data_IF_621576139763
#
_entry.id   IF_621576139763
#
_cell.length_a   1.000
_cell.length_b   1.000
_cell.length_c   1.000
_cell.angle_alpha   90.00
_cell.angle_beta   90.00
_cell.angle_gamma   90.00
#
_symmetry.space_group_name_H-M   'P 1'
#
loop_
_entity.id
_entity.type
_entity.pdbx_description
1 polymer ?
#
# COMPACT_ATOMS: atom_id res chain seq x y z
N UNK A 1 -14.97 -8.15 5.23
CA UNK A 1 -13.95 -8.11 6.04
C UNK A 1 -12.64 -8.70 5.05
N UNK A 2 -13.27 -9.30 3.95
CA UNK A 2 -12.38 -9.80 2.85
C UNK A 2 -10.94 -8.83 2.46
N UNK A 3 -11.91 -7.68 2.03
CA UNK A 3 -11.05 -6.07 1.51
C UNK A 3 -9.53 -5.99 2.63
N UNK A 4 -10.18 -6.09 3.74
CA UNK A 4 -9.07 -5.33 4.43
C UNK A 4 -7.52 -6.44 4.31
N UNK A 5 -8.21 -7.80 4.21
CA UNK A 5 -6.95 -9.25 4.25
C UNK A 5 -6.00 -9.11 2.67
N UNK A 6 -6.89 -8.19 1.80
CA UNK A 6 -6.59 -8.63 0.37
C UNK A 6 -5.47 -7.28 0.76
N UNK A 7 -5.92 -6.06 0.99
CA UNK A 7 -4.82 -4.85 1.44
C UNK A 7 -4.00 -5.38 2.39
N UNK A 8 -4.05 -6.18 3.11
CA UNK A 8 -2.48 -6.25 3.91
C UNK A 8 -1.84 -7.29 3.35
N UNK A 9 -2.35 -8.24 2.53
CA UNK A 9 -1.50 -9.14 1.85
C UNK A 9 -0.67 -8.45 0.82
N UNK A 10 -1.18 -7.44 -0.27
CA UNK A 10 -0.35 -6.54 -0.85
C UNK A 10 0.72 -6.09 -0.02
N UNK A 11 0.04 -4.78 0.99
CA UNK A 11 1.19 -4.27 1.97
C UNK A 11 2.35 -5.15 2.23
N UNK A 12 2.08 -6.20 2.77
CA UNK A 12 3.03 -7.41 3.04
C UNK A 12 3.73 -7.91 1.66
N UNK A 13 3.26 -8.29 0.85
CA UNK A 13 4.09 -8.42 -0.15
C UNK A 13 4.84 -7.56 -0.86
N UNK A 14 4.83 -5.83 -0.35
CA UNK A 14 5.68 -5.04 -1.02
C UNK A 14 6.69 -4.99 -0.12
N UNK A 15 6.85 -5.15 1.19
CA UNK A 15 7.25 -5.22 2.15
C UNK A 15 8.76 -6.55 1.54
N UNK A 16 7.67 -7.45 1.51
CA UNK A 16 9.17 -8.89 0.73
C UNK A 16 9.60 -8.33 -0.30
N UNK A 17 9.02 -8.04 -1.34
CA UNK A 17 9.61 -7.63 -2.37
C UNK A 17 10.55 -6.80 -2.22
N UNK A 18 10.55 -5.72 -1.48
CA UNK A 18 11.29 -4.60 -0.74
C UNK A 18 12.87 -5.41 -0.05
N UNK A 19 12.23 -6.25 0.82
CA UNK A 19 13.57 -6.83 1.67
C UNK A 19 14.38 -7.87 0.84
N UNK A 20 13.45 -8.40 -0.25
CA UNK A 20 14.28 -9.89 -1.42
C UNK A 20 14.91 -8.62 -2.36
N UNK A 21 14.74 -7.88 -2.92
CA UNK A 21 15.19 -7.34 -3.99
C UNK A 21 16.28 -6.24 -3.82
N UNK A 22 15.96 -5.45 -2.75
CA UNK A 22 16.43 -3.83 -2.54
C UNK A 22 16.53 -3.36 -1.22
N UNK A 23 16.82 -4.43 -0.21
CA UNK A 23 16.95 -4.05 1.27
C UNK A 23 18.46 -3.08 1.79
N UNK A 24 19.47 -3.63 0.55
CA UNK A 24 20.68 -2.86 1.21
C UNK A 24 20.46 -1.65 0.50
N UNK A 25 19.56 -1.14 -0.17
CA UNK A 25 18.89 0.56 -0.35
C UNK A 25 18.16 1.18 0.67
N UNK A 26 17.29 0.10 1.28
CA UNK A 26 16.45 0.44 2.05
C UNK A 26 16.45 0.28 3.46
N UNK A 27 17.82 1.19 4.20
CA UNK A 27 18.01 0.92 5.40
C UNK A 27 16.66 1.79 6.21
N UNK A 28 15.81 2.23 5.83
CA UNK A 28 14.76 3.30 6.24
C UNK A 28 14.16 2.18 6.92
N UNK A 29 13.33 1.41 5.55
CA UNK A 29 12.74 0.25 5.56
C UNK A 29 12.87 -0.20 6.87
N UNK A 30 13.96 -0.93 7.07
CA UNK A 30 14.58 -2.02 7.96
C UNK A 30 14.21 -1.52 9.76
N UNK A 31 15.19 0.10 9.61
CA UNK A 31 14.73 0.68 10.88
C UNK A 31 13.08 0.58 11.28
N UNK A 32 12.54 1.05 10.12
CA UNK A 32 10.63 1.04 10.78
C UNK A 32 10.32 0.01 11.29
N UNK A 33 10.72 -1.20 10.75
CA UNK A 33 10.52 -2.28 10.89
C UNK A 33 10.56 -3.05 11.91
N UNK A 34 11.86 -2.56 12.69
CA UNK A 34 12.27 -3.12 13.74
C UNK A 34 11.44 -2.36 14.88
N UNK A 35 11.59 -0.68 14.31
CA UNK A 35 10.63 -0.26 15.58
C UNK A 35 9.21 -1.13 15.97
N UNK A 36 8.21 -1.41 14.86
CA UNK A 36 6.63 -1.86 14.63
C UNK A 36 7.36 -3.32 15.02
N UNK A 37 7.64 -4.13 14.77
CA UNK A 37 8.01 -5.84 14.64
C UNK A 37 6.65 -6.19 15.54
N UNK A 38 6.37 -5.62 16.83
CA UNK A 38 5.43 -5.92 17.27
C UNK A 38 3.73 -6.22 16.65
N UNK A 39 3.50 -5.44 16.05
CA UNK A 39 2.54 -5.48 14.85
C UNK A 39 2.49 -6.20 13.61
N UNK A 40 3.47 -7.25 13.74
CA UNK A 40 3.72 -8.74 12.93
C UNK A 40 3.37 -9.95 14.11
N UNK A 41 3.33 -10.07 15.03
CA UNK A 41 2.46 -10.92 15.75
C UNK A 41 1.43 -11.10 15.62
N UNK A 42 0.83 -10.81 15.59
CA UNK A 42 -0.77 -10.33 15.23
C UNK A 42 -0.71 -11.19 14.35
N UNK A 43 -0.33 -11.16 13.05
CA UNK A 43 -0.42 -12.23 11.73
C UNK A 43 0.51 -13.37 11.63
N UNK A 44 1.15 -13.48 12.80
CA UNK A 44 1.82 -15.14 13.04
C UNK A 44 1.14 -15.82 12.66
N UNK A 45 0.20 -16.23 13.39
CA UNK A 45 -1.08 -17.57 13.28
C UNK A 45 -1.37 -17.33 12.41
N UNK A 46 -2.24 -16.70 11.59
CA UNK A 46 -2.46 -17.10 10.00
C UNK A 46 -2.26 -17.33 9.17
N UNK A 47 -2.78 -18.80 8.62
CA UNK A 47 -1.83 -19.71 7.37
C UNK A 47 -1.54 -18.52 6.18
N UNK A 48 -2.53 -17.31 5.77
CA UNK A 48 -2.15 -16.83 5.19
C UNK A 48 -0.97 -15.75 4.99
N UNK A 49 -0.50 -15.73 6.27
CA UNK A 49 -0.03 -14.42 6.30
C UNK A 49 1.66 -15.19 6.41
N UNK A 50 1.63 -15.72 7.35
CA UNK A 50 3.14 -16.98 7.49
C UNK A 50 3.80 -16.93 7.48
N UNK A 51 3.84 -17.24 5.59
CA UNK A 51 5.06 -17.01 5.02
C UNK A 51 5.88 -15.78 4.76
N UNK A 52 4.76 -15.01 4.32
CA UNK A 52 5.48 -13.12 4.22
C UNK A 52 5.89 -12.61 5.67
N UNK A 53 5.14 -13.11 6.43
CA UNK A 53 5.95 -12.68 8.18
C UNK A 53 7.00 -13.58 8.51
N UNK A 54 7.15 -14.60 8.30
CA UNK A 54 8.27 -15.33 7.97
C UNK A 54 9.74 -14.41 7.85
N UNK A 55 9.59 -14.12 6.54
CA UNK A 55 11.16 -13.13 5.88
C UNK A 55 11.13 -11.90 6.61
N UNK A 56 9.88 -11.38 6.64
CA UNK A 56 9.89 -10.08 7.83
C UNK A 56 10.54 -9.94 9.58
N UNK A 57 10.23 -11.06 9.53
CA UNK A 57 10.92 -11.87 10.97
C UNK A 57 12.59 -12.29 10.63
N UNK A 58 12.55 -12.52 10.15
CA UNK A 58 14.32 -12.89 9.46
C UNK A 58 15.03 -12.06 9.42
N UNK A 59 14.55 -11.09 8.73
CA UNK A 59 15.26 -9.67 8.57
C UNK A 59 15.43 -8.55 9.88
N UNK A 60 14.49 -8.95 10.54
CA UNK A 60 13.84 -8.02 11.87
C UNK A 60 14.66 -8.88 12.62
N UNK A 61 14.75 -9.85 13.14
CA UNK A 61 15.80 -10.54 13.76
C UNK A 61 17.56 -10.62 13.59
N UNK A 62 18.00 -10.62 12.67
CA UNK A 62 19.04 -10.44 12.13
C UNK A 62 19.96 -8.72 12.73
N UNK A 63 18.82 -7.70 12.03
CA UNK A 63 19.31 -6.25 12.63
C UNK A 63 18.98 -6.17 13.38
N UNK A 64 18.30 -7.05 14.56
CA UNK A 64 18.22 -6.55 16.03
C UNK A 64 19.28 -7.31 16.70
N UNK A 65 19.81 -8.19 15.74
CA UNK A 65 21.18 -9.29 16.61
C UNK A 65 22.34 -7.99 16.00
N UNK A 66 22.27 -7.10 14.97
CA UNK A 66 23.30 -6.31 14.59
C UNK A 66 23.50 -5.02 15.76
N UNK A 67 22.39 -4.78 16.21
CA UNK A 67 21.93 -3.44 16.65
C UNK A 67 22.60 -3.63 18.01
N UNK A 68 22.40 -5.31 18.56
CA UNK A 68 22.33 -5.49 20.13
C UNK A 68 24.21 -5.94 19.84
N UNK A 69 24.77 -6.08 19.21
CA UNK A 69 26.20 -6.89 18.99
C UNK A 69 27.08 -5.30 18.93
N UNK A 70 26.22 -4.11 18.66
CA UNK A 70 26.84 -2.90 18.63
C UNK A 70 27.30 -1.92 20.11
N UNK A 71 26.30 -2.77 21.10
CA UNK A 71 26.36 -2.30 22.28
C UNK A 71 26.48 -0.90 22.81
N UNK A 72 25.66 -0.37 21.94
CA UNK A 72 25.41 1.00 22.55
C UNK A 72 23.99 1.04 23.26
N UNK A 73 24.92 2.26 24.57
CA UNK A 73 24.17 2.79 25.84
C UNK A 73 23.23 3.66 25.29
N UNK A 74 21.94 3.51 25.64
CA UNK A 74 20.93 4.46 24.90
C UNK A 74 20.85 5.00 23.64
N UNK A 75 20.85 4.45 22.45
CA UNK A 75 21.49 4.11 21.08
C UNK A 75 20.36 6.00 20.41
N UNK A 76 20.89 6.64 19.90
CA UNK A 76 20.37 7.55 19.07
C UNK A 76 19.79 7.33 17.80
N UNK A 77 18.47 7.61 17.14
CA UNK A 77 18.04 7.05 15.95
C UNK A 77 19.28 7.51 14.65
N UNK A 78 20.44 8.37 14.87
CA UNK A 78 21.44 8.17 13.80
C UNK A 78 22.52 7.04 14.38
N UNK A 79 22.81 6.93 15.43
CA UNK A 79 23.33 5.68 15.32
C UNK A 79 22.84 4.50 15.29
N UNK A 80 21.62 4.23 15.39
CA UNK A 80 20.64 2.74 15.04
C UNK A 80 20.99 3.03 13.62
N UNK A 81 20.68 3.93 12.98
CA UNK A 81 20.86 4.29 11.10
C UNK A 81 22.13 3.39 10.89
N UNK A 82 22.92 3.95 11.52
CA UNK A 82 24.61 3.24 11.06
C UNK A 82 24.51 2.48 11.39
N UNK A 83 24.36 1.67 11.84
CA UNK A 83 24.30 0.19 12.02
C UNK A 83 23.78 -0.29 11.21
N UNK A 84 22.41 -0.39 11.27
CA UNK A 84 21.71 -1.00 9.81
C UNK A 84 22.27 -0.63 8.76
N UNK A 85 22.59 0.32 8.34
CA UNK A 85 23.91 0.60 7.11
C UNK A 85 24.71 -0.18 7.03
N UNK A 86 25.32 -0.30 7.96
CA UNK A 86 26.76 -1.44 8.22
C UNK A 86 26.32 -2.38 7.82
N UNK A 87 25.37 -2.93 8.70
CA UNK A 87 24.73 -4.52 8.60
C UNK A 87 24.46 -4.61 7.29
N UNK A 88 23.37 -4.01 6.65
CA UNK A 88 22.83 -4.16 5.26
C UNK A 88 24.03 -4.48 4.13
N UNK A 89 25.45 -4.31 4.67
CA UNK A 89 26.65 -4.69 3.62
C UNK A 89 26.61 -6.55 3.44
N UNK A 90 26.78 -6.80 4.88
CA UNK A 90 26.64 -7.86 5.44
C UNK A 90 25.33 -8.93 5.15
N UNK A 91 24.26 -8.86 5.02
CA UNK A 91 23.35 -9.30 4.88
C UNK A 91 23.42 -10.14 3.68
N UNK A 92 23.11 -11.69 4.11
CA UNK A 92 23.33 -12.81 3.46
C UNK A 92 22.56 -12.78 2.47
N UNK A 93 23.11 -13.18 0.93
CA UNK A 93 22.09 -13.50 -0.44
C UNK A 93 21.29 -14.34 0.26
N UNK A 94 20.10 -14.69 -0.65
CA UNK A 94 19.23 -15.99 -0.90
C UNK A 94 18.56 -16.69 0.30
N UNK A 95 19.27 -16.43 1.28
CA UNK A 95 18.22 -16.32 2.86
C UNK A 95 16.49 -16.60 2.95
N UNK A 96 15.89 -15.43 1.69
CA UNK A 96 14.63 -15.43 2.04
C UNK A 96 13.78 -16.05 1.01
N UNK A 97 12.47 -16.84 1.39
CA UNK A 97 11.92 -16.93 0.23
C UNK A 97 11.82 -15.81 -0.78
N UNK A 98 11.50 -16.35 -2.27
CA UNK A 98 10.84 -15.15 -3.30
C UNK A 98 9.34 -15.50 -3.33
N UNK A 99 8.70 -14.54 -3.82
CA UNK A 99 7.42 -14.53 -3.38
C UNK A 99 7.47 -14.13 -5.34
N UNK A 100 6.41 -14.69 -5.96
CA UNK A 100 6.06 -13.93 -7.31
C UNK A 100 5.94 -12.51 -7.05
N UNK A 101 6.66 -12.22 -8.43
CA UNK A 101 6.20 -10.09 -8.31
C UNK A 101 4.73 -9.84 -8.75
N UNK A 102 4.65 -8.74 -7.74
CA UNK A 102 3.75 -8.08 -8.16
C UNK A 102 3.16 -7.88 -9.14
N UNK A 103 2.28 -8.03 -10.37
CA UNK A 103 2.00 -7.81 -11.49
C UNK A 103 0.66 -7.31 -11.80
N UNK A 104 0.81 -5.84 -11.70
CA UNK A 104 -0.81 -5.18 -11.65
C UNK A 104 -0.61 -5.41 -13.32
N UNK A 105 -1.87 -5.30 -14.00
CA UNK A 105 -2.88 -5.23 -14.86
C UNK A 105 -3.67 -4.44 -15.04
N UNK A 106 -3.58 -3.46 -15.67
CA UNK A 106 -4.15 -1.93 -15.61
C UNK A 106 -5.49 -2.91 -16.57
N UNK A 107 -6.40 -3.04 -16.27
CA UNK A 107 -8.19 -3.43 -16.60
C UNK A 107 -9.10 -1.83 -16.89
N UNK A 108 -9.20 -1.73 -17.87
CA UNK A 108 -9.55 -1.16 -18.44
C UNK A 108 -11.13 -1.14 -18.04
N UNK A 109 -12.04 -0.80 -17.55
CA UNK A 109 -13.49 -1.25 -16.75
C UNK A 109 -14.28 -0.98 -18.58
N UNK A 110 -14.91 -1.60 -19.44
CA UNK A 110 -15.56 -1.58 -20.52
C UNK A 110 -16.52 -0.27 -20.28
N UNK A 111 -16.98 -0.15 -19.46
CA UNK A 111 -17.65 1.41 -19.25
C UNK A 111 -17.00 2.68 -18.77
N UNK A 112 -15.60 2.58 -18.69
CA UNK A 112 -14.87 3.20 -18.01
C UNK A 112 -15.00 5.06 -18.80
N UNK A 113 -15.52 5.08 -20.01
CA UNK A 113 -16.16 6.07 -20.48
C UNK A 113 -17.30 7.02 -19.70
N UNK A 114 -18.15 6.20 -18.85
CA UNK A 114 -19.03 6.93 -18.25
C UNK A 114 -18.63 7.64 -17.12
N UNK A 115 -17.69 7.80 -16.77
CA UNK A 115 -17.10 8.03 -15.48
C UNK A 115 -16.10 9.02 -16.51
N UNK A 116 -14.87 8.62 -17.37
CA UNK A 116 -14.41 9.75 -17.65
C UNK A 116 -14.70 10.79 -18.72
N UNK A 117 -15.45 10.69 -19.50
CA UNK A 117 -16.31 11.54 -20.13
C UNK A 117 -16.60 12.44 -19.96
N UNK A 118 -17.87 12.16 -18.69
CA UNK A 118 -18.22 13.44 -17.80
C UNK A 118 -17.40 14.35 -16.70
N UNK A 119 -16.77 13.78 -16.45
CA UNK A 119 -15.39 14.27 -15.73
C UNK A 119 -14.50 15.16 -16.33
N UNK A 120 -13.91 14.53 -17.80
CA UNK A 120 -13.05 15.46 -18.38
C UNK A 120 -13.93 16.60 -19.48
N UNK A 121 -15.27 16.37 -19.16
CA UNK A 121 -15.66 17.81 -19.69
C UNK A 121 -16.48 18.61 -18.82
N UNK A 122 -16.80 18.54 -17.52
CA UNK A 122 -16.59 18.97 -16.24
C UNK A 122 -15.15 20.02 -15.78
N UNK A 123 -14.34 19.45 -16.39
CA UNK A 123 -12.71 20.08 -16.05
C UNK A 123 -12.89 20.99 -17.09
N UNK A 124 -12.98 20.86 -18.62
CA UNK A 124 -13.02 21.93 -19.12
C UNK A 124 -14.21 22.65 -19.07
N UNK A 125 -15.76 22.74 -18.89
CA UNK A 125 -16.06 23.76 -18.51
C UNK A 125 -15.19 24.72 -17.21
N UNK A 126 -15.46 24.10 -16.67
CA UNK A 126 -14.47 24.63 -15.24
C UNK A 126 -13.80 25.40 -15.70
N UNK A 127 -12.41 25.01 -16.40
CA UNK A 127 -11.22 26.05 -16.61
C UNK A 127 -11.44 26.68 -18.31
N UNK A 128 -11.99 26.32 -18.76
CA UNK A 128 -12.06 27.29 -20.53
C UNK A 128 -13.03 28.34 -19.90
N UNK A 129 -12.34 29.42 -20.55
CA UNK A 129 -13.07 30.66 -20.92
C UNK A 129 -14.05 30.90 -21.76
N UNK A 130 -14.84 29.88 -22.28
CA UNK A 130 -15.64 30.15 -23.65
C UNK A 130 -16.92 29.92 -22.80
N UNK A 131 -17.59 30.33 -23.26
CA UNK A 131 -19.11 30.99 -22.87
C UNK A 131 -20.10 29.80 -23.27
N UNK A 132 -20.07 28.85 -22.55
CA UNK A 132 -21.44 28.23 -22.96
C UNK A 132 -22.55 27.76 -22.70
N UNK A 133 -24.06 27.90 -23.69
CA UNK A 133 -25.21 28.09 -23.05
C UNK A 133 -25.59 27.07 -22.41
N UNK A 134 -26.04 27.27 -20.94
CA UNK A 134 -26.51 26.10 -19.88
C UNK A 134 -27.72 25.30 -20.92
N UNK A 135 -28.38 25.98 -21.42
CA UNK A 135 -29.60 25.08 -22.24
C UNK A 135 -29.42 23.93 -23.03
N UNK A 136 -27.96 24.64 -23.73
CA UNK A 136 -27.80 23.11 -25.09
C UNK A 136 -26.26 22.75 -24.97
N UNK A 137 -26.14 22.69 -23.52
CA UNK A 137 -25.08 21.57 -22.73
C UNK A 137 -25.01 20.43 -22.06
N UNK A 138 -26.02 19.93 -22.93
CA UNK A 138 -26.67 18.63 -22.52
C UNK A 138 -25.13 17.37 -21.78
N UNK A 139 -24.47 17.19 -22.40
CA UNK A 139 -23.16 16.46 -21.48
C UNK A 139 -23.06 16.77 -20.19
N UNK A 140 -23.16 18.31 -20.22
CA UNK A 140 -23.07 18.76 -18.18
C UNK A 140 -24.06 18.38 -17.17
N UNK A 141 -25.61 17.84 -18.03
CA UNK A 141 -26.94 17.65 -17.50
C UNK A 141 -26.71 16.22 -17.09
N UNK A 142 -25.96 15.32 -17.23
CA UNK A 142 -25.81 13.82 -16.61
C UNK A 142 -24.86 13.71 -15.80
N UNK A 143 -23.86 14.45 -15.48
CA UNK A 143 -22.87 14.94 -15.12
C UNK A 143 -23.52 15.81 -13.63
N UNK A 144 -24.06 16.31 -13.42
CA UNK A 144 -24.88 17.21 -12.48
C UNK A 144 -25.53 16.57 -11.77
N UNK A 145 -26.76 15.78 -12.48
CA UNK A 145 -27.93 14.95 -11.79
C UNK A 145 -26.64 13.51 -11.02
N UNK A 146 -25.41 13.08 -11.70
CA UNK A 146 -25.02 12.13 -10.88
C UNK A 146 -24.42 13.06 -9.29
N UNK A 147 -23.59 13.79 -9.68
CA UNK A 147 -23.11 14.82 -8.52
C UNK A 147 -24.39 15.23 -7.38
N UNK A 148 -25.57 15.58 -7.83
CA UNK A 148 -26.63 15.89 -7.40
C UNK A 148 -26.88 15.13 -6.09
N UNK A 149 -26.19 13.74 -5.88
CA UNK A 149 -26.51 12.95 -5.07
C UNK A 149 -24.81 12.82 -4.30
N UNK A 150 -24.60 14.51 -4.18
CA UNK A 150 -23.62 14.01 -3.46
C UNK A 150 -23.53 13.31 -1.55
N UNK A 151 -24.76 12.97 -1.18
CA UNK A 151 -24.94 11.95 -0.07
C UNK A 151 -24.10 10.90 -0.47
N UNK A 152 -24.34 9.96 -1.46
CA UNK A 152 -24.14 8.89 -2.11
C UNK A 152 -22.40 9.19 -2.10
N UNK A 153 -21.43 10.19 -2.00
CA UNK A 153 -20.11 9.98 -2.07
C UNK A 153 -19.15 10.50 -0.70
N UNK A 154 -20.37 10.93 0.56
CA UNK A 154 -19.95 10.06 1.75
C UNK A 154 -20.60 9.29 2.73
N UNK A 155 -19.11 8.09 1.91
CA UNK A 155 -19.49 6.90 2.85
C UNK A 155 -20.44 5.36 2.44
N UNK A 156 -20.04 4.75 1.31
CA UNK A 156 -20.29 3.64 1.42
C UNK A 156 -19.76 2.90 2.32
N UNK A 157 -20.50 2.31 3.48
CA UNK A 157 -19.79 1.08 4.56
C UNK A 157 -18.69 -0.21 3.70
N UNK A 158 -17.71 -0.07 3.68
CA UNK A 158 -17.48 -1.78 2.96
C UNK A 158 -17.74 -2.71 3.98
N UNK A 159 -18.78 -3.25 3.92
CA UNK A 159 -18.80 -4.55 3.59
C UNK A 159 -20.77 -5.22 3.77
N UNK A 160 -21.32 -5.96 3.20
CA UNK A 160 -22.71 -6.15 3.60
C UNK A 160 -23.36 -7.34 2.38
N UNK A 161 -22.22 -8.93 2.52
CA UNK A 161 -22.94 -9.59 1.85
C UNK A 161 -23.95 -10.22 2.57
N UNK A 162 -25.54 -10.73 2.09
CA UNK A 162 -26.12 -11.32 1.56
C UNK A 162 -26.46 -12.49 3.05
N UNK A 163 -27.56 -12.41 3.66
CA UNK A 163 -27.72 -12.95 4.32
C UNK A 163 -29.59 -13.81 3.41
N UNK A 164 -29.35 -14.57 2.64
CA UNK A 164 -30.62 -15.16 1.76
C UNK A 164 -31.10 -15.86 3.11
N UNK A 165 -32.49 -16.33 2.54
CA UNK A 165 -33.52 -16.59 3.67
C UNK A 165 -33.11 -18.14 4.44
#
# INVERSE_FOLDING_TARGET
MVIYGDMVTLVLEIINSTLTHKLKANPQLVYSLLHKQEMFAYFRNDPKFKELIQNIELAVNYFQQKVSEANLKAPTPEEVAQVIQNASRTWPPNIMKVFPDIKFQYEEEEQSSEFFCPYVWSLLYRNMYVYWDEEKAKILHEYRTAINDEEAFEGAPMGGQTALS
#
